data_IF_418150017755
#
_entry.id   IF_418150017755
#
_cell.length_a   1.000
_cell.length_b   1.000
_cell.length_c   1.000
_cell.angle_alpha   90.00
_cell.angle_beta   90.00
_cell.angle_gamma   90.00
#
_symmetry.space_group_name_H-M   'P 1'
#
loop_
_entity.id
_entity.type
_entity.pdbx_description
1 polymer ?
#
# COMPACT_ATOMS: atom_id res chain seq x y z
N UNK A 1 -64.97 12.28 0.14
CA UNK A 1 -64.22 10.92 -0.36
C UNK A 1 -63.01 11.24 -0.53
N UNK A 2 -61.87 10.29 -0.56
CA UNK A 2 -60.77 9.94 -1.32
C UNK A 2 -59.41 10.82 -0.50
N UNK A 3 -58.72 10.86 0.57
CA UNK A 3 -57.28 10.87 0.97
C UNK A 3 -56.28 11.71 0.21
N UNK A 4 -55.97 12.35 1.13
CA UNK A 4 -55.03 11.95 1.82
C UNK A 4 -53.68 11.28 0.96
N UNK A 5 -52.46 12.22 0.72
CA UNK A 5 -51.28 11.49 0.67
C UNK A 5 -50.46 13.12 0.94
N UNK A 6 -49.70 12.91 2.34
CA UNK A 6 -48.56 13.78 3.33
C UNK A 6 -47.65 13.80 1.62
N UNK A 7 -47.33 14.75 1.40
CA UNK A 7 -45.49 14.71 0.00
C UNK A 7 -44.96 15.86 0.59
N UNK A 8 -44.71 15.95 2.03
CA UNK A 8 -43.63 16.54 2.66
C UNK A 8 -42.61 15.98 3.64
N UNK A 9 -42.54 14.43 3.17
CA UNK A 9 -41.90 13.22 4.02
C UNK A 9 -40.90 12.47 3.68
N UNK A 10 -40.00 13.63 2.05
CA UNK A 10 -39.22 13.29 1.06
C UNK A 10 -38.41 14.22 1.12
N UNK A 11 -38.11 14.87 2.18
CA UNK A 11 -36.44 15.42 2.72
C UNK A 11 -35.66 14.75 3.94
N UNK A 12 -35.95 13.36 3.34
CA UNK A 12 -35.62 12.78 4.53
C UNK A 12 -34.34 11.56 3.74
N UNK A 13 -34.51 11.06 2.53
CA UNK A 13 -33.34 10.39 2.14
C UNK A 13 -32.48 10.54 1.28
N UNK A 14 -32.40 12.65 0.72
CA UNK A 14 -31.29 13.14 0.32
C UNK A 14 -29.79 12.86 0.96
N UNK A 15 -29.73 13.06 2.21
CA UNK A 15 -28.53 12.50 3.39
C UNK A 15 -28.11 11.75 3.17
N UNK A 16 -28.15 10.63 2.26
CA UNK A 16 -28.19 9.32 1.97
C UNK A 16 -26.50 9.58 0.92
N UNK A 17 -25.08 9.53 1.47
CA UNK A 17 -24.02 9.14 0.89
C UNK A 17 -23.38 10.68 0.22
N UNK A 18 -23.41 11.63 1.44
CA UNK A 18 -22.31 12.19 2.00
C UNK A 18 -21.79 12.20 3.08
N UNK A 19 -20.99 10.81 3.18
CA UNK A 19 -19.73 10.45 3.88
C UNK A 19 -18.87 10.89 3.36
N UNK A 20 -18.42 12.20 3.90
CA UNK A 20 -17.35 12.99 4.29
C UNK A 20 -15.81 11.96 3.73
N UNK A 21 -15.35 12.09 2.99
CA UNK A 21 -13.81 12.01 2.92
C UNK A 21 -13.30 11.54 4.28
N UNK A 22 -13.71 12.77 5.42
CA UNK A 22 -13.01 12.72 6.52
C UNK A 22 -13.46 11.12 7.07
N UNK A 23 -14.48 10.38 6.63
CA UNK A 23 -15.00 9.31 7.57
C UNK A 23 -13.95 7.88 7.12
N UNK A 24 -13.37 8.23 5.64
CA UNK A 24 -12.38 7.29 5.07
C UNK A 24 -11.13 7.17 6.23
N UNK A 25 -10.89 8.37 6.38
CA UNK A 25 -9.59 7.94 7.45
C UNK A 25 -9.95 7.42 8.70
N UNK A 26 -10.58 7.48 9.49
CA UNK A 26 -10.83 7.50 10.95
C UNK A 26 -11.55 6.08 10.87
N UNK A 27 -12.26 5.42 9.75
CA UNK A 27 -12.49 4.08 10.66
C UNK A 27 -12.00 2.64 9.74
N UNK A 28 -11.25 2.96 8.86
CA UNK A 28 -10.27 2.19 8.08
C UNK A 28 -8.88 2.62 7.58
N UNK A 29 -8.48 3.22 7.77
CA UNK A 29 -7.06 3.74 7.22
C UNK A 29 -5.83 3.56 7.89
N UNK A 30 -4.46 3.02 7.47
CA UNK A 30 -3.55 2.92 8.24
C UNK A 30 -3.24 4.22 8.24
N UNK A 31 -3.43 4.45 9.85
CA UNK A 31 -3.64 6.44 10.60
C UNK A 31 -2.25 6.33 10.76
N UNK A 32 -1.17 6.09 10.47
CA UNK A 32 0.64 6.15 10.28
C UNK A 32 1.26 4.83 9.69
N UNK A 33 1.40 5.13 8.54
CA UNK A 33 2.79 4.79 8.19
C UNK A 33 3.96 5.75 8.40
N UNK A 34 5.17 5.84 8.71
CA UNK A 34 5.30 7.05 9.40
C UNK A 34 6.87 6.32 8.31
N UNK A 35 7.38 6.23 7.32
CA UNK A 35 8.31 5.80 6.45
C UNK A 35 9.41 7.37 7.08
N UNK A 36 10.39 7.66 7.36
CA UNK A 36 11.32 8.63 7.21
C UNK A 36 10.97 9.82 7.02
N UNK A 37 9.93 9.62 5.90
CA UNK A 37 9.49 11.16 5.28
C UNK A 37 8.75 12.37 6.28
N UNK A 38 8.87 13.41 5.80
CA UNK A 38 7.62 14.06 6.16
C UNK A 38 6.85 14.63 5.83
N UNK A 39 6.57 13.70 4.27
CA UNK A 39 5.58 13.95 3.42
C UNK A 39 4.23 12.89 3.51
N UNK A 40 2.88 13.86 3.33
CA UNK A 40 2.00 12.86 2.56
C UNK A 40 1.72 12.69 1.59
N UNK A 41 1.24 11.36 0.90
CA UNK A 41 0.73 10.92 -0.35
C UNK A 41 -0.70 11.19 -0.34
N UNK A 42 -0.71 12.34 -1.73
CA UNK A 42 -2.23 12.27 -2.29
C UNK A 42 -2.59 12.10 -3.44
N UNK A 43 -3.67 11.64 -3.82
CA UNK A 43 -4.41 11.20 -5.23
C UNK A 43 -3.97 11.82 -6.32
N UNK A 44 -4.12 13.09 -5.96
CA UNK A 44 -3.44 14.05 -7.16
C UNK A 44 -2.23 13.77 -7.98
N UNK A 45 -1.24 13.22 -7.04
CA UNK A 45 -0.14 13.07 -7.14
C UNK A 45 0.12 11.61 -7.72
N UNK A 46 -0.94 10.82 -8.39
CA UNK A 46 -0.75 9.80 -8.23
C UNK A 46 -1.27 9.20 -10.16
N UNK A 47 -0.21 8.23 -10.82
CA UNK A 47 -0.57 7.95 -12.03
C UNK A 47 -0.98 6.45 -12.21
N UNK A 48 -2.39 6.31 -12.52
CA UNK A 48 -2.78 5.06 -12.65
C UNK A 48 -2.19 4.16 -13.68
N UNK A 49 -1.58 2.81 -12.87
CA UNK A 49 -1.26 2.00 -14.39
C UNK A 49 -2.02 0.91 -14.96
N UNK A 50 -2.73 0.54 -13.85
CA UNK A 50 -3.53 -1.18 -13.96
C UNK A 50 -3.84 -1.59 -13.15
N UNK A 51 -5.34 -2.28 -13.10
CA UNK A 51 -5.84 -3.11 -12.17
C UNK A 51 -7.60 -3.17 -12.19
N UNK A 52 -8.16 -4.26 -11.88
CA UNK A 52 -9.19 -4.71 -11.62
C UNK A 52 -10.00 -4.37 -10.46
N UNK A 53 -9.84 -5.53 -9.49
CA UNK A 53 -10.18 -5.62 -8.20
C UNK A 53 -9.00 -4.61 -7.39
N UNK A 54 -8.18 -4.92 -7.82
CA UNK A 54 -7.29 -3.60 -7.23
C UNK A 54 -6.09 -2.81 -7.79
N UNK A 55 -6.61 -1.66 -7.57
CA UNK A 55 -6.18 -0.20 -8.69
C UNK A 55 -4.54 -0.15 -8.77
N UNK A 56 -3.62 0.11 -9.35
CA UNK A 56 -2.34 0.18 -8.64
C UNK A 56 -2.09 1.50 -9.69
N UNK A 57 -1.17 2.28 -8.71
CA UNK A 57 -0.90 3.40 -9.42
C UNK A 57 0.79 3.98 -8.98
N UNK A 58 1.32 4.61 -10.00
CA UNK A 58 2.76 5.26 -9.41
C UNK A 58 2.74 6.67 -9.11
N UNK A 59 3.45 6.75 -8.23
CA UNK A 59 3.63 8.88 -7.43
C UNK A 59 4.50 9.22 -8.45
N UNK A 60 4.13 10.44 -8.70
CA UNK A 60 4.46 11.19 -10.07
C UNK A 60 4.93 12.45 -9.67
N UNK A 61 5.16 12.68 -7.96
CA UNK A 61 5.29 14.18 -7.33
C UNK A 61 6.90 14.17 -7.41
N UNK A 62 7.68 12.71 -7.22
CA UNK A 62 9.05 13.32 -6.95
C UNK A 62 9.87 13.77 -5.84
N UNK A 63 8.48 14.41 -4.96
CA UNK A 63 9.00 15.05 -3.73
C UNK A 63 9.97 13.94 -2.28
N UNK A 64 9.36 12.78 -2.75
CA UNK A 64 10.08 11.78 -1.67
C UNK A 64 11.14 11.18 -2.52
N UNK A 65 12.66 11.67 -2.34
CA UNK A 65 13.63 11.63 -2.52
C UNK A 65 14.40 10.21 -2.25
N UNK A 66 13.50 10.20 -0.87
CA UNK A 66 15.18 9.31 -0.26
C UNK A 66 13.93 8.61 1.23
N UNK A 67 13.98 7.34 1.61
CA UNK A 67 13.24 6.25 1.99
C UNK A 67 14.79 5.99 2.96
N UNK A 68 14.52 5.69 4.36
CA UNK A 68 15.65 5.06 5.54
C UNK A 68 16.83 5.36 4.78
N UNK A 69 17.49 6.38 4.51
CA UNK A 69 18.93 6.85 4.04
C UNK A 69 18.98 6.76 2.43
N UNK A 70 17.98 6.36 1.81
CA UNK A 70 18.41 5.91 0.28
C UNK A 70 17.59 6.55 -0.59
N UNK A 71 17.92 6.61 -2.00
CA UNK A 71 17.66 7.17 -3.04
C UNK A 71 15.93 6.46 -3.68
N UNK A 72 15.16 6.80 -3.98
CA UNK A 72 13.88 6.42 -3.95
C UNK A 72 13.33 6.73 -5.60
N UNK A 73 14.02 5.69 -6.74
CA UNK A 73 13.64 5.94 -8.08
C UNK A 73 11.94 5.51 -8.30
N UNK A 74 11.51 4.66 -7.44
CA UNK A 74 9.68 4.97 -8.00
C UNK A 74 9.05 4.41 -6.66
N UNK A 75 7.60 4.62 -6.54
CA UNK A 75 6.35 4.36 -5.54
C UNK A 75 5.79 3.88 -5.87
N UNK A 76 5.26 3.16 -5.55
CA UNK A 76 3.71 2.16 -6.31
C UNK A 76 3.30 2.32 -5.18
N UNK A 77 1.35 2.61 -5.32
CA UNK A 77 0.34 2.31 -4.59
C UNK A 77 -0.65 1.04 -5.05
N UNK A 78 -0.95 0.60 -4.24
CA UNK A 78 -2.28 -0.48 -4.89
C UNK A 78 -3.32 -0.27 -3.75
N UNK A 79 -4.94 0.48 -4.62
CA UNK A 79 -5.86 0.55 -3.67
C UNK A 79 -7.01 -0.70 -3.81
N UNK A 80 -7.88 -1.42 -2.74
CA UNK A 80 -8.53 -2.20 -2.89
C UNK A 80 -10.15 -1.27 -2.85
N UNK A 81 -10.82 -1.24 -3.21
CA UNK A 81 -12.02 -0.69 -2.93
C UNK A 81 -11.89 0.42 -2.09
N UNK A 82 -11.02 1.50 -2.59
CA UNK A 82 -10.72 2.84 -2.39
C UNK A 82 -9.52 3.04 -0.93
N UNK A 83 -9.30 1.60 -0.52
CA UNK A 83 -8.39 1.29 0.75
C UNK A 83 -6.86 1.18 0.20
N UNK A 84 -5.69 1.95 0.95
CA UNK A 84 -4.46 1.09 0.69
C UNK A 84 -4.41 0.06 1.16
N UNK A 85 -4.12 -0.71 0.08
CA UNK A 85 -3.66 -2.16 0.23
C UNK A 85 -2.40 -2.34 0.27
N UNK A 86 -1.77 -1.63 -0.67
CA UNK A 86 -0.35 -1.73 -0.94
C UNK A 86 0.32 -0.45 -0.84
N UNK A 87 1.50 -0.71 -0.41
CA UNK A 87 2.71 0.50 -0.90
C UNK A 87 3.68 -0.07 -1.03
N UNK A 88 4.99 0.34 -2.35
CA UNK A 88 6.02 -0.18 -2.65
C UNK A 88 7.19 0.94 -3.18
N UNK A 89 8.42 0.88 -2.59
CA UNK A 89 9.64 1.73 -2.97
C UNK A 89 10.56 0.89 -3.50
N UNK A 90 10.90 1.72 -4.68
CA UNK A 90 11.98 0.92 -5.83
C UNK A 90 13.01 1.92 -5.54
N UNK A 91 14.22 1.07 -4.63
CA UNK A 91 15.69 2.17 -5.17
C UNK A 91 16.24 2.01 -6.27
N UNK A 92 17.38 2.80 -6.52
CA UNK A 92 18.19 2.72 -7.52
C UNK A 92 18.83 1.96 -7.73
N UNK A 93 19.45 1.56 -8.98
CA UNK A 93 20.75 0.15 -9.20
C UNK A 93 21.78 0.25 -8.61
N UNK A 94 22.50 1.28 -8.29
CA UNK A 94 23.66 1.51 -7.64
C UNK A 94 23.72 0.69 -5.90
N UNK A 95 22.90 -0.14 -6.00
CA UNK A 95 22.60 -0.47 -4.06
C UNK A 95 23.60 -1.63 -4.29
N UNK A 96 24.56 -0.90 -3.56
CA UNK A 96 26.12 -1.44 -2.43
C UNK A 96 25.25 -2.02 -1.32
N UNK A 97 24.13 -1.37 -1.07
CA UNK A 97 24.19 -1.37 0.31
C UNK A 97 22.93 -2.37 1.10
N UNK A 98 22.69 -3.02 0.93
CA UNK A 98 21.58 -4.67 0.69
C UNK A 98 21.64 -4.77 2.27
N UNK A 99 22.88 -4.80 3.12
CA UNK A 99 22.74 -4.96 4.39
C UNK A 99 22.49 -4.10 5.19
N UNK A 100 22.48 -3.12 4.82
CA UNK A 100 22.29 -1.32 5.74
C UNK A 100 20.94 -1.56 5.99
N UNK A 101 20.23 -1.58 4.68
CA UNK A 101 19.13 -1.52 4.94
C UNK A 101 17.93 -2.41 5.54
N UNK A 102 18.61 -4.06 5.42
CA UNK A 102 18.28 -4.50 6.17
C UNK A 102 18.24 -4.72 8.03
N UNK A 103 19.39 -4.07 8.10
CA UNK A 103 20.15 -4.04 9.15
C UNK A 103 19.00 -2.49 10.17
N UNK A 104 18.66 -1.89 9.07
CA UNK A 104 17.59 -0.44 9.64
C UNK A 104 16.92 -1.58 9.70
N UNK A 105 16.23 -1.95 9.24
CA UNK A 105 14.63 -2.60 8.79
C UNK A 105 14.46 -3.78 10.43
N UNK A 106 15.87 -4.48 10.54
CA UNK A 106 15.92 -5.31 12.00
C UNK A 106 15.98 -4.43 13.13
N UNK A 107 16.67 -3.12 13.37
CA UNK A 107 16.73 -2.38 14.14
C UNK A 107 15.85 -2.09 14.84
N UNK A 108 14.08 -1.53 13.71
CA UNK A 108 13.41 -0.94 13.94
C UNK A 108 12.27 -1.63 14.44
N UNK A 109 12.60 -3.42 13.89
CA UNK A 109 11.14 -4.52 13.59
C UNK A 109 11.47 -5.33 14.70
N UNK A 110 12.94 -6.03 14.95
CA UNK A 110 13.57 -7.30 15.39
C UNK A 110 13.69 -7.88 14.06
N UNK A 111 14.36 -8.79 14.28
CA UNK A 111 14.54 -10.15 13.15
C UNK A 111 13.41 -10.27 12.54
N UNK A 112 13.70 -10.95 11.40
CA UNK A 112 12.70 -11.11 10.39
C UNK A 112 11.60 -12.40 10.60
N UNK A 113 10.71 -12.13 10.42
CA UNK A 113 9.91 -13.47 10.88
C UNK A 113 10.10 -14.84 9.60
N UNK A 114 10.16 -14.28 8.13
CA UNK A 114 10.77 -15.05 7.14
C UNK A 114 11.95 -14.64 6.00
N UNK A 115 12.28 -15.61 5.70
CA UNK A 115 13.83 -15.56 4.81
C UNK A 115 13.14 -16.45 3.49
N UNK A 116 13.49 -16.05 2.47
CA UNK A 116 13.10 -16.80 1.09
C UNK A 116 14.43 -16.41 0.35
N UNK A 117 14.99 -17.61 -0.27
CA UNK A 117 16.05 -17.44 -0.87
C UNK A 117 15.71 -18.63 -2.32
N UNK A 118 15.63 -17.74 -3.57
CA UNK A 118 15.17 -18.98 -4.18
C UNK A 118 13.60 -19.26 -4.91
N UNK A 119 13.17 -18.26 -4.63
CA UNK A 119 11.30 -17.86 -5.69
C UNK A 119 11.97 -17.66 -6.74
N UNK A 120 11.49 -18.95 -7.46
CA UNK A 120 12.17 -19.14 -8.92
C UNK A 120 10.85 -19.64 -9.86
N UNK A 121 9.70 -19.15 -9.21
CA UNK A 121 8.53 -19.67 -10.19
C UNK A 121 7.05 -18.93 -9.67
N UNK A 122 7.58 -17.76 -10.64
CA UNK A 122 5.93 -16.57 -10.93
C UNK A 122 6.68 -15.22 -11.64
N UNK A 123 6.08 -14.31 -12.10
CA UNK A 123 6.42 -12.92 -13.21
C UNK A 123 7.01 -11.83 -12.43
N UNK A 124 7.31 -12.50 -11.28
CA UNK A 124 8.84 -11.41 -10.31
C UNK A 124 9.97 -11.86 -10.00
N UNK A 125 10.27 -13.35 -10.83
CA UNK A 125 11.75 -13.30 -10.46
C UNK A 125 12.66 -13.22 -9.38
N UNK A 126 12.54 -13.19 -8.07
CA UNK A 126 13.27 -12.82 -6.82
C UNK A 126 14.14 -13.73 -6.49
N UNK A 127 15.52 -12.86 -6.33
CA UNK A 127 16.71 -13.82 -5.45
C UNK A 127 16.64 -13.75 -4.35
N UNK A 128 16.49 -12.59 -3.46
CA UNK A 128 16.07 -13.00 -2.25
C UNK A 128 14.85 -12.31 -1.55
N UNK A 129 13.81 -12.34 -0.49
CA UNK A 129 13.12 -11.60 0.21
C UNK A 129 12.94 -11.97 2.15
N UNK A 130 13.44 -10.68 3.08
CA UNK A 130 13.32 -10.37 3.82
C UNK A 130 12.37 -10.23 4.56
N UNK A 131 11.22 -11.29 5.62
CA UNK A 131 9.43 -10.39 5.91
C UNK A 131 9.38 -10.40 7.47
N UNK A 132 8.38 -9.42 7.85
CA UNK A 132 8.28 -9.20 8.97
C UNK A 132 6.33 -9.30 8.70
N UNK A 133 6.04 -9.85 9.70
CA UNK A 133 4.69 -10.20 9.53
C UNK A 133 4.39 -9.83 11.09
N UNK A 134 2.88 -9.11 11.06
CA UNK A 134 2.03 -8.90 11.54
C UNK A 134 0.58 -9.35 11.71
N UNK A 135 -0.34 -8.75 12.31
CA UNK A 135 -1.79 -9.55 12.08
C UNK A 135 -2.52 -8.43 11.30
N UNK A 136 -1.78 -7.19 10.94
CA UNK A 136 -2.65 -6.42 9.97
C UNK A 136 -1.87 -5.99 8.90
N UNK A 137 -0.62 -6.13 8.89
CA UNK A 137 0.63 -5.82 7.68
C UNK A 137 1.87 -6.75 7.60
N UNK A 138 2.16 -7.19 6.16
CA UNK A 138 3.06 -7.68 6.40
C UNK A 138 4.43 -7.25 5.28
N UNK A 139 4.93 -6.74 5.84
CA UNK A 139 6.30 -5.74 5.26
C UNK A 139 7.52 -6.90 4.49
N UNK A 140 8.11 -6.15 3.40
CA UNK A 140 8.83 -7.25 2.93
C UNK A 140 10.06 -6.46 2.22
N UNK A 141 11.31 -6.64 2.38
CA UNK A 141 13.05 -6.07 1.68
C UNK A 141 13.41 -7.25 0.84
N UNK A 142 13.45 -7.11 -0.18
CA UNK A 142 13.42 -8.01 -1.41
C UNK A 142 14.50 -7.05 -2.46
N UNK A 143 15.27 -8.20 -3.17
CA UNK A 143 15.77 -8.26 -4.53
C UNK A 143 15.69 -8.95 -5.68
N UNK A 144 14.85 -7.81 -6.72
CA UNK A 144 14.92 -8.71 -7.81
C UNK A 144 16.15 -9.55 -8.56
N UNK A 145 15.81 -10.69 -9.38
CA UNK A 145 16.91 -11.07 -10.24
C UNK A 145 17.17 -10.20 -11.57
N UNK A 146 16.47 -9.13 -11.25
CA UNK A 146 17.43 -7.74 -12.08
C UNK A 146 18.15 -6.99 -11.40
N UNK A 147 18.26 -7.06 -10.00
CA UNK A 147 18.99 -6.12 -9.27
C UNK A 147 18.11 -5.53 -8.86
N UNK A 148 16.87 -4.93 -8.84
CA UNK A 148 16.25 -3.84 -8.72
C UNK A 148 15.62 -4.27 -7.06
N UNK A 149 15.97 -3.23 -5.89
CA UNK A 149 16.00 -3.50 -4.79
C UNK A 149 14.52 -3.11 -4.58
N UNK A 150 13.51 -3.54 -3.43
CA UNK A 150 12.39 -2.83 -3.71
C UNK A 150 11.94 -2.89 -1.43
N UNK A 151 11.22 -2.16 -0.66
CA UNK A 151 10.93 -2.25 -0.14
C UNK A 151 9.16 -2.28 -0.30
N UNK A 152 8.16 -3.47 0.76
CA UNK A 152 6.94 -2.85 0.13
C UNK A 152 6.14 -3.63 1.74
N UNK A 153 5.04 -3.13 1.49
CA UNK A 153 3.88 -3.51 2.51
C UNK A 153 2.31 -3.53 1.68
N UNK A 154 2.32 -4.85 2.47
CA UNK A 154 0.47 -4.79 2.18
C UNK A 154 -0.18 -4.93 3.50
N UNK A 155 -1.62 -5.00 3.00
CA UNK A 155 -2.02 -5.53 4.95
C UNK A 155 -2.93 -6.63 4.36
N UNK A 156 -2.68 -7.22 5.48
CA UNK A 156 -2.82 -8.47 5.32
C UNK A 156 -4.67 -8.57 5.79
N UNK A 157 -5.30 -8.09 6.07
CA UNK A 157 -7.05 -7.73 5.82
C UNK A 157 -7.03 -7.77 4.43
N UNK A 158 -6.91 -7.07 3.95
CA UNK A 158 -7.10 -6.55 2.31
C UNK A 158 -7.33 -8.41 1.60
N UNK A 159 -5.65 -8.14 1.35
CA UNK A 159 -5.18 -9.10 1.09
C UNK A 159 -6.35 -10.77 0.74
N UNK A 160 -6.60 -10.62 2.35
CA UNK A 160 -7.38 -11.94 2.44
C UNK A 160 -8.57 -11.78 1.65
N UNK A 161 -9.42 -10.47 1.68
CA UNK A 161 -10.64 -9.60 0.97
C UNK A 161 -10.60 -10.33 -0.36
N UNK A 162 -9.46 -9.76 -1.02
CA UNK A 162 -9.39 -9.85 -2.68
C UNK A 162 -9.09 -10.92 -3.10
N UNK A 163 -8.39 -12.01 -2.46
CA UNK A 163 -8.11 -13.58 -2.61
C UNK A 163 -9.82 -14.25 -2.52
N UNK A 164 -10.62 -13.87 -1.50
CA UNK A 164 -12.14 -14.19 -0.60
C UNK A 164 -12.72 -13.73 -2.02
N UNK A 165 -12.49 -12.91 -2.49
CA UNK A 165 -13.23 -12.10 -4.37
C UNK A 165 -13.65 -12.97 -4.69
N UNK A 166 -12.31 -13.69 -5.49
CA UNK A 166 -11.55 -14.34 -6.65
C UNK A 166 -12.28 -15.98 -6.93
N UNK A 167 -13.00 -16.09 -5.92
CA UNK A 167 -13.64 -17.52 -5.69
C UNK A 167 -15.02 -17.24 -5.14
#
# INVERSE_FOLDING_TARGET
MKKFITFITLLAVTLAYSQTLNQLNIKYGVSKFKLESSKSLYLSDLLYKFGDNVQYYSYIKGDIKEILGYDVKDIHLGYYNNKLYYIGFVFEENFHHTDIVYNKLKNLYGPETSYDSNYKSGPLDMKWSYQWHSAKVTLSYEERSDGTITVWMISNILEKMIHESEF
#
